data_IF_394299119699
#
_entry.id   IF_394299119699
#
_cell.length_a   1.000
_cell.length_b   1.000
_cell.length_c   1.000
_cell.angle_alpha   90.00
_cell.angle_beta   90.00
_cell.angle_gamma   90.00
#
_symmetry.space_group_name_H-M   'P 1'
#
loop_
_entity.id
_entity.type
_entity.pdbx_description
1 polymer ?
#
# COMPACT_ATOMS: atom_id res chain seq x y z
N UNK A 1 4.30 4.00 49.29
CA UNK A 1 4.36 4.92 48.38
C UNK A 1 5.45 4.34 47.52
N UNK A 2 5.98 3.24 47.33
CA UNK A 2 6.59 2.30 46.52
C UNK A 2 5.44 1.73 45.39
N UNK A 3 4.83 1.15 45.77
CA UNK A 3 3.80 0.41 44.87
C UNK A 3 3.07 1.33 44.36
N UNK A 4 2.87 2.49 43.76
CA UNK A 4 1.50 3.53 43.27
C UNK A 4 2.58 3.75 42.14
N UNK A 5 4.38 3.61 42.08
CA UNK A 5 5.43 4.00 41.10
C UNK A 5 5.60 2.90 40.03
N UNK A 6 5.31 1.89 40.85
CA UNK A 6 5.07 0.51 40.07
C UNK A 6 4.20 0.71 39.26
N UNK A 7 2.56 0.52 39.79
CA UNK A 7 1.81 0.60 38.76
C UNK A 7 1.62 1.42 37.94
N UNK A 8 2.29 2.72 37.68
CA UNK A 8 2.20 3.87 36.86
C UNK A 8 3.07 3.31 35.84
N UNK A 9 4.51 2.93 35.89
CA UNK A 9 5.41 2.08 34.99
C UNK A 9 5.18 1.05 34.17
N UNK A 10 3.97 0.20 35.17
CA UNK A 10 3.60 -0.54 34.17
C UNK A 10 2.50 -0.30 33.02
N UNK A 11 1.38 0.73 33.60
CA UNK A 11 0.60 1.22 32.15
C UNK A 11 1.71 1.72 31.49
N UNK A 12 2.27 2.63 31.54
CA UNK A 12 2.90 3.58 30.76
C UNK A 12 3.92 2.52 29.84
N UNK A 13 4.53 1.15 30.23
CA UNK A 13 4.82 -0.14 29.46
C UNK A 13 3.60 -0.53 28.53
N UNK A 14 2.79 -0.71 29.15
CA UNK A 14 1.17 -1.13 28.37
C UNK A 14 0.46 -0.51 27.19
N UNK A 15 1.07 1.00 27.42
CA UNK A 15 0.05 1.54 26.21
C UNK A 15 1.59 2.15 24.72
N UNK A 16 2.88 1.32 25.89
CA UNK A 16 3.94 1.39 24.42
C UNK A 16 3.69 0.20 23.75
N UNK A 17 2.77 -0.74 23.76
CA UNK A 17 2.80 -2.02 23.31
C UNK A 17 1.27 -1.76 22.53
N UNK A 18 0.61 -0.90 22.77
CA UNK A 18 -0.82 -0.82 21.73
C UNK A 18 -0.32 -0.50 20.35
N UNK A 19 0.51 -0.77 19.54
CA UNK A 19 0.97 -0.78 18.16
C UNK A 19 -0.77 -0.22 17.75
N UNK A 20 -0.79 1.03 17.01
CA UNK A 20 -1.84 2.11 16.33
C UNK A 20 -1.29 1.62 14.89
N UNK A 21 -2.27 0.48 14.72
CA UNK A 21 -2.41 -0.26 13.60
C UNK A 21 -3.62 1.02 12.95
N UNK A 22 -2.79 1.96 12.30
CA UNK A 22 -3.49 2.43 11.15
C UNK A 22 -3.48 2.08 10.19
N UNK A 23 -4.97 1.89 9.94
CA UNK A 23 -5.63 0.82 8.45
C UNK A 23 -4.69 1.38 7.28
N UNK A 24 -3.64 -0.12 6.94
CA UNK A 24 -3.18 0.51 6.20
C UNK A 24 -3.80 -0.34 4.61
N UNK A 25 -4.63 0.51 4.02
CA UNK A 25 -5.07 0.32 2.67
C UNK A 25 -4.24 -0.81 1.50
N UNK A 26 -3.49 -1.56 2.28
CA UNK A 26 -2.34 -2.16 1.59
C UNK A 26 -3.31 -3.43 1.37
N UNK A 27 -4.13 -3.62 0.33
CA UNK A 27 -4.53 -5.11 -0.06
C UNK A 27 -3.01 -5.81 -0.20
N UNK A 28 -2.88 -7.23 0.13
CA UNK A 28 -1.61 -7.96 -0.40
C UNK A 28 -2.33 -8.71 -1.84
N UNK A 29 -1.79 -8.71 -2.51
CA UNK A 29 -1.55 -8.81 -3.96
C UNK A 29 -2.19 -10.72 -3.75
N UNK A 30 -3.00 -10.56 -3.76
CA UNK A 30 -3.45 -12.61 -4.15
C UNK A 30 -2.74 -13.31 -5.37
N UNK A 31 -1.84 -14.01 -4.91
CA UNK A 31 -0.80 -14.95 -5.54
C UNK A 31 -1.61 -16.04 -6.45
N UNK A 32 -2.91 -16.45 -6.03
CA UNK A 32 -3.47 -17.48 -6.80
C UNK A 32 -4.28 -17.02 -7.92
N UNK A 33 -5.04 -15.69 -8.17
CA UNK A 33 -4.95 -15.06 -9.46
C UNK A 33 -4.11 -15.02 -10.73
N UNK A 34 -4.54 -15.96 -11.61
CA UNK A 34 -4.05 -16.09 -12.65
C UNK A 34 -3.77 -15.04 -13.61
N UNK A 35 -3.03 -14.02 -13.85
CA UNK A 35 -3.05 -12.84 -14.86
C UNK A 35 -1.88 -12.28 -14.40
N UNK A 36 -1.39 -11.36 -14.95
CA UNK A 36 -0.68 -10.11 -15.10
C UNK A 36 -1.11 -8.21 -15.70
N UNK A 37 -0.41 -7.50 -15.13
CA UNK A 37 -0.53 -6.00 -15.56
C UNK A 37 0.15 -6.18 -17.79
N UNK A 38 1.25 -6.94 -17.10
CA UNK A 38 1.63 -7.20 -18.88
C UNK A 38 0.53 -7.56 -20.10
N UNK A 39 -0.35 -8.28 -19.77
CA UNK A 39 -1.40 -8.77 -20.90
C UNK A 39 -1.81 -7.40 -21.45
N UNK A 40 -2.54 -6.19 -20.50
CA UNK A 40 -2.46 -4.77 -20.84
C UNK A 40 -1.89 -3.85 -21.63
N UNK A 41 -2.70 -2.86 -21.92
CA UNK A 41 -2.02 -1.10 -22.27
C UNK A 41 -3.49 -0.59 -22.17
N UNK A 42 -2.42 0.66 -22.40
CA UNK A 42 -3.42 2.24 -22.32
C UNK A 42 -3.26 3.05 -23.84
N UNK A 43 -4.31 3.99 -24.12
CA UNK A 43 -3.75 4.90 -25.00
C UNK A 43 -3.08 6.02 -24.42
N UNK A 44 -2.12 6.65 -25.11
CA UNK A 44 -1.69 8.03 -24.84
C UNK A 44 -3.23 8.94 -24.74
N UNK A 45 -2.97 9.77 -23.60
CA UNK A 45 -3.43 11.05 -23.71
C UNK A 45 -4.14 11.60 -25.19
N UNK A 46 -3.25 11.58 -26.18
CA UNK A 46 -4.02 12.07 -27.57
C UNK A 46 -4.31 10.79 -28.50
N UNK A 47 -4.21 10.10 -27.92
CA UNK A 47 -5.13 8.62 -28.40
C UNK A 47 -4.44 8.36 -29.67
N UNK A 48 -3.07 8.62 -30.14
CA UNK A 48 -2.43 8.25 -31.18
C UNK A 48 -2.08 7.09 -30.97
N UNK A 49 -1.18 6.86 -29.88
CA UNK A 49 -0.84 5.71 -29.57
C UNK A 49 -0.98 4.64 -28.81
N UNK A 50 -1.08 3.53 -28.79
CA UNK A 50 -1.12 2.67 -27.89
C UNK A 50 0.06 1.99 -27.13
N UNK A 51 -0.26 1.67 -25.73
CA UNK A 51 1.26 1.31 -25.00
C UNK A 51 1.15 0.55 -24.08
N UNK A 52 1.52 -0.93 -24.86
CA UNK A 52 1.39 -1.83 -23.99
C UNK A 52 2.07 -2.22 -22.90
N UNK A 53 1.66 -2.47 -21.67
CA UNK A 53 2.41 -2.29 -20.15
C UNK A 53 3.44 -3.26 -20.34
N UNK A 54 3.45 -4.39 -20.75
CA UNK A 54 4.56 -5.28 -21.07
C UNK A 54 6.07 -4.50 -21.35
N UNK A 55 6.21 -3.88 -22.04
CA UNK A 55 6.97 -2.71 -22.55
C UNK A 55 7.67 -2.19 -21.03
N UNK A 56 7.11 -2.47 -19.64
CA UNK A 56 8.09 -1.61 -18.76
C UNK A 56 8.32 -2.74 -17.57
N UNK A 57 8.56 -3.88 -18.14
CA UNK A 57 9.29 -5.35 -17.17
C UNK A 57 10.36 -5.09 -17.15
N UNK A 58 10.17 -5.51 -15.58
CA UNK A 58 11.33 -5.61 -14.82
C UNK A 58 11.75 -4.46 -14.63
N UNK A 59 10.45 -2.98 -14.54
CA UNK A 59 10.39 -2.14 -13.53
C UNK A 59 9.36 -1.85 -12.65
N UNK A 60 9.73 -1.08 -11.63
CA UNK A 60 7.93 -0.83 -10.57
C UNK A 60 7.49 0.44 -11.06
N UNK A 61 6.02 -0.32 -11.34
CA UNK A 61 4.67 0.71 -12.00
C UNK A 61 4.26 1.45 -10.80
N UNK A 62 3.93 2.67 -10.88
CA UNK A 62 2.98 3.35 -10.38
C UNK A 62 1.61 3.68 -11.39
N UNK A 63 0.17 2.78 -10.92
CA UNK A 63 -0.73 3.39 -11.27
C UNK A 63 -1.69 4.31 -10.70
N UNK A 64 -1.69 5.69 -10.98
CA UNK A 64 -2.66 6.37 -10.45
C UNK A 64 -3.90 7.34 -11.63
N UNK A 65 -5.26 7.27 -11.11
CA UNK A 65 -6.47 7.45 -11.87
C UNK A 65 -6.17 9.38 -11.11
N UNK A 66 -6.64 9.90 -12.05
CA UNK A 66 -6.57 11.24 -12.31
C UNK A 66 -7.62 12.07 -12.50
N UNK A 67 -7.78 12.67 -11.80
CA UNK A 67 -9.45 13.87 -13.01
C UNK A 67 -8.90 15.18 -12.41
N UNK A 68 -9.55 16.36 -13.04
CA UNK A 68 -9.38 17.90 -13.09
C UNK A 68 -10.30 18.74 -12.53
N UNK A 69 -10.47 19.22 -11.67
CA UNK A 69 -11.70 20.44 -10.88
C UNK A 69 -12.13 21.32 -12.68
#
# INVERSE_FOLDING_TARGET
METQKQLWVSFLILVGFLQVNGGSNMQRCDYNVNGSIFEYGANALNKSLYIPLHQYAGKYILIVNVATF
#
